data_IF_693229946992
#
_entry.id   IF_693229946992
#
_cell.length_a   1.000
_cell.length_b   1.000
_cell.length_c   1.000
_cell.angle_alpha   90.00
_cell.angle_beta   90.00
_cell.angle_gamma   90.00
#
_symmetry.space_group_name_H-M   'P 1'
#
loop_
_entity.id
_entity.type
_entity.pdbx_description
1 polymer ?
#
# COMPACT_ATOMS: atom_id res chain seq x y z
N UNK A 1 -8.71 16.86 -3.74
CA UNK A 1 -8.00 15.40 -3.00
C UNK A 1 -9.04 14.38 -3.36
N UNK A 2 -7.90 13.11 -4.15
CA UNK A 2 -8.28 11.97 -4.23
C UNK A 2 -7.81 11.19 -3.88
N UNK A 3 -8.82 10.54 -2.69
CA UNK A 3 -8.40 9.44 -1.83
C UNK A 3 -8.39 7.90 -2.44
N UNK A 4 -7.60 6.93 -2.67
CA UNK A 4 -7.90 5.43 -3.04
C UNK A 4 -8.16 4.32 -1.63
N UNK A 5 -9.21 4.12 -1.34
CA UNK A 5 -8.91 3.20 -0.37
C UNK A 5 -9.05 1.37 -0.76
N UNK A 6 -8.14 0.73 0.28
CA UNK A 6 -8.18 -0.37 -0.33
C UNK A 6 -7.78 -1.34 0.46
N UNK A 7 -7.18 -2.50 0.83
CA UNK A 7 -6.45 -4.04 1.10
C UNK A 7 -5.29 -4.19 0.94
N UNK A 8 -4.53 -4.68 2.09
CA UNK A 8 -3.47 -5.34 1.88
C UNK A 8 -3.30 -6.80 1.35
N UNK A 9 -3.90 -7.01 -0.07
CA UNK A 9 -4.08 -8.34 -1.02
C UNK A 9 -5.92 -8.41 -0.83
N UNK A 10 -6.04 -9.24 -1.47
CA UNK A 10 -7.65 -9.43 -1.59
C UNK A 10 -7.69 -11.42 -1.32
N UNK A 11 -6.18 -12.34 -0.94
CA UNK A 11 -6.51 -13.59 -1.52
C UNK A 11 -6.50 -13.89 0.28
N UNK A 12 -7.66 -13.50 1.22
CA UNK A 12 -8.22 -13.98 2.23
C UNK A 12 -8.72 -15.15 2.57
N UNK A 13 -8.65 -16.35 2.76
CA UNK A 13 -9.44 -17.55 3.11
C UNK A 13 -10.24 -17.21 3.69
N UNK A 14 -10.54 -16.50 4.84
CA UNK A 14 -11.33 -16.14 6.54
C UNK A 14 -12.79 -14.95 5.39
N UNK A 15 -12.25 -14.30 4.11
CA UNK A 15 -12.95 -13.59 3.83
C UNK A 15 -14.17 -14.32 2.75
N UNK A 16 -13.70 -16.14 2.36
CA UNK A 16 -15.23 -16.58 2.37
C UNK A 16 -16.04 -16.78 3.12
N UNK A 17 -17.45 -16.52 2.21
CA UNK A 17 -18.84 -16.46 3.17
C UNK A 17 -18.87 -14.95 3.75
N UNK A 18 -18.11 -13.92 4.10
CA UNK A 18 -17.89 -12.82 4.48
C UNK A 18 -17.71 -11.33 3.36
N UNK A 19 -17.21 -11.57 2.60
CA UNK A 19 -16.81 -11.00 1.97
C UNK A 19 -16.96 -11.61 0.37
N UNK A 20 -16.49 -12.69 0.43
CA UNK A 20 -16.91 -13.47 -0.93
C UNK A 20 -18.02 -14.67 -1.09
N UNK A 21 -19.04 -14.13 -1.53
CA UNK A 21 -20.11 -15.65 -1.76
C UNK A 21 -19.30 -16.85 -1.90
N UNK A 22 -20.24 -17.68 -1.23
CA UNK A 22 -19.92 -19.13 -1.13
C UNK A 22 -19.47 -19.73 -2.53
N UNK A 23 -20.32 -19.17 -3.66
CA UNK A 23 -20.49 -19.85 -4.80
C UNK A 23 -19.10 -19.22 -6.37
N UNK A 24 -18.64 -17.77 -5.46
CA UNK A 24 -17.56 -17.39 -6.00
C UNK A 24 -16.23 -18.30 -6.07
N UNK A 25 -15.71 -18.51 -7.15
CA UNK A 25 -14.58 -19.46 -7.30
C UNK A 25 -13.43 -18.24 -6.70
N UNK A 26 -12.28 -18.56 -6.04
CA UNK A 26 -11.05 -17.62 -5.97
C UNK A 26 -10.71 -17.23 -6.79
N UNK A 27 -10.61 -17.85 -8.47
CA UNK A 27 -10.02 -17.11 -9.71
C UNK A 27 -10.98 -15.33 -9.84
N UNK A 28 -12.02 -15.14 -8.78
CA UNK A 28 -12.56 -14.38 -9.34
C UNK A 28 -12.59 -13.53 -7.99
N UNK A 29 -11.96 -13.67 -7.34
CA UNK A 29 -12.07 -12.84 -6.29
C UNK A 29 -11.40 -11.60 -6.26
N UNK A 30 -10.61 -11.24 -7.37
CA UNK A 30 -10.20 -10.01 -7.75
C UNK A 30 -11.16 -9.47 -8.47
N UNK A 31 -11.51 -9.52 -9.53
CA UNK A 31 -13.11 -8.97 -9.93
C UNK A 31 -13.50 -8.89 -8.98
N UNK A 32 -14.80 -9.69 -8.15
CA UNK A 32 -15.50 -9.07 -7.14
C UNK A 32 -14.84 -7.86 -6.48
N UNK A 33 -13.54 -7.95 -5.33
CA UNK A 33 -13.31 -7.04 -4.61
C UNK A 33 -12.97 -5.71 -5.39
N UNK A 34 -12.76 -5.80 -7.07
CA UNK A 34 -12.22 -4.17 -7.49
C UNK A 34 -14.14 -4.01 -7.88
N UNK A 35 -15.15 -4.56 -7.40
CA UNK A 35 -16.78 -3.76 -7.34
C UNK A 35 -16.64 -2.92 -6.15
N UNK A 36 -16.33 -3.49 -4.93
CA UNK A 36 -16.24 -2.17 -3.65
C UNK A 36 -14.80 -1.56 -3.39
N UNK A 37 -13.91 -1.93 -4.33
CA UNK A 37 -12.66 -1.56 -4.15
C UNK A 37 -12.24 -0.71 -5.36
N UNK A 38 -11.46 0.55 -5.61
CA UNK A 38 -10.85 0.76 -6.84
C UNK A 38 -9.24 0.92 -6.82
N UNK A 39 -8.23 -0.05 -5.27
CA UNK A 39 -7.04 0.40 -5.23
C UNK A 39 -6.80 -1.22 -4.59
N UNK A 40 -6.23 -2.01 -4.79
CA UNK A 40 -5.21 -3.20 -3.73
C UNK A 40 -3.96 -3.04 -3.53
N UNK A 41 -3.38 -3.09 -3.08
CA UNK A 41 -1.76 -3.45 -2.65
C UNK A 41 -1.36 -5.01 -2.88
N UNK A 42 -0.77 -5.16 -3.96
CA UNK A 42 -0.73 -6.81 -3.96
C UNK A 42 0.72 -7.21 -3.40
N UNK A 43 0.78 -8.17 -2.60
CA UNK A 43 2.04 -8.93 -1.87
C UNK A 43 2.48 -10.15 -2.58
N UNK A 44 2.07 -10.38 -3.94
CA UNK A 44 2.56 -11.80 -4.32
C UNK A 44 3.59 -11.62 -4.40
N UNK A 45 4.13 -10.48 -4.95
CA UNK A 45 5.63 -10.15 -5.67
C UNK A 45 6.51 -10.53 -4.47
N UNK A 46 6.06 -9.49 -3.45
CA UNK A 46 7.05 -9.72 -1.92
C UNK A 46 7.71 -10.86 -1.71
N UNK A 47 6.60 -12.24 -1.87
CA UNK A 47 7.21 -13.46 -1.64
C UNK A 47 7.75 -14.19 -2.81
N UNK A 48 7.47 -13.89 -4.12
CA UNK A 48 7.60 -14.81 -5.56
C UNK A 48 7.39 -13.72 -6.31
N UNK A 49 7.73 -13.33 -7.22
CA UNK A 49 7.62 -12.37 -8.17
C UNK A 49 7.03 -13.05 -9.35
N UNK A 50 5.25 -12.66 -9.34
CA UNK A 50 4.90 -13.44 -10.59
C UNK A 50 5.24 -12.69 -12.24
N UNK A 51 4.77 -14.02 -13.04
CA UNK A 51 5.19 -13.90 -14.27
C UNK A 51 4.56 -12.50 -14.89
N UNK A 52 4.69 -11.80 -15.76
CA UNK A 52 4.04 -10.66 -16.78
C UNK A 52 2.56 -11.44 -16.98
N UNK A 53 2.55 -12.65 -17.31
CA UNK A 53 0.93 -12.87 -18.03
C UNK A 53 -0.04 -12.85 -16.81
N UNK A 54 0.32 -13.03 -15.06
CA UNK A 54 -0.02 -13.12 -14.42
C UNK A 54 -0.69 -11.58 -13.51
N UNK A 55 -0.04 -10.60 -14.11
CA UNK A 55 -0.08 -8.90 -13.73
C UNK A 55 -1.18 -8.76 -15.10
N UNK A 56 -0.44 -9.17 -16.58
CA UNK A 56 -1.37 -9.01 -17.54
C UNK A 56 -3.00 -9.88 -17.27
N UNK A 57 -3.32 -10.49 -16.48
CA UNK A 57 -4.16 -11.09 -16.29
C UNK A 57 -5.13 -10.48 -15.15
N UNK A 58 -4.75 -9.64 -14.00
CA UNK A 58 -5.10 -8.84 -13.14
C UNK A 58 -5.68 -7.39 -13.32
N UNK A 59 -4.80 -7.20 -14.31
CA UNK A 59 -5.47 -5.91 -15.11
C UNK A 59 -6.29 -6.30 -15.95
N UNK A 60 -6.75 -7.04 -16.72
CA UNK A 60 -8.08 -7.95 -16.95
C UNK A 60 -9.27 -7.88 -16.14
N UNK A 61 -8.92 -7.92 -15.22
CA UNK A 61 -9.99 -8.85 -14.37
C UNK A 61 -10.32 -7.45 -13.39
N UNK A 62 -9.91 -6.27 -13.75
CA UNK A 62 -10.39 -5.13 -12.91
C UNK A 62 -11.00 -3.93 -13.84
N UNK A 63 -11.51 -3.10 -13.06
CA UNK A 63 -12.25 -2.17 -14.46
C UNK A 63 -10.62 -0.80 -14.38
N UNK A 64 -11.24 -0.53 -15.62
CA UNK A 64 -9.96 0.56 -16.52
C UNK A 64 -9.12 1.79 -15.44
N UNK A 65 -9.90 2.26 -14.42
CA UNK A 65 -9.70 3.27 -13.35
C UNK A 65 -9.30 2.29 -12.18
N UNK A 66 -8.92 1.59 -12.03
CA UNK A 66 -7.85 0.87 -10.39
C UNK A 66 -7.01 0.45 -10.81
N UNK A 67 -6.65 0.92 -9.42
CA UNK A 67 -4.72 1.27 -9.51
C UNK A 67 -4.35 -0.08 -8.24
N UNK A 68 -3.64 -0.30 -9.09
CA UNK A 68 -2.69 -2.04 -8.08
C UNK A 68 -1.52 -1.16 -7.74
N UNK A 69 -1.16 -1.23 -6.72
CA UNK A 69 -0.16 -1.00 -5.61
C UNK A 69 0.79 -2.30 -5.46
N UNK A 70 1.94 -2.32 -5.92
CA UNK A 70 2.63 -3.81 -5.99
C UNK A 70 3.95 -3.44 -4.71
N UNK A 71 4.15 -4.51 -3.82
CA UNK A 71 4.58 -4.78 -3.05
C UNK A 71 6.00 -4.91 -4.03
N UNK A 72 7.10 -4.56 -3.56
CA UNK A 72 8.65 -4.79 -4.28
C UNK A 72 9.00 -6.08 -3.47
N UNK A 73 9.46 -7.32 -4.55
CA UNK A 73 9.96 -8.73 -3.70
C UNK A 73 11.36 -8.25 -2.38
N UNK A 74 11.06 -9.43 -1.97
CA UNK A 74 11.86 -9.08 -0.35
C UNK A 74 13.28 -9.47 -0.60
N UNK A 75 13.93 -10.54 -2.52
CA UNK A 75 14.98 -10.33 -2.59
C UNK A 75 15.45 -9.50 -2.16
N UNK A 76 15.16 -8.16 -2.72
CA UNK A 76 16.07 -6.62 -2.97
C UNK A 76 15.78 -6.48 -1.30
N UNK A 77 14.76 -6.02 -0.55
CA UNK A 77 14.57 -5.33 0.23
C UNK A 77 14.86 -5.92 1.47
N UNK A 78 14.91 -7.14 1.73
CA UNK A 78 15.15 -8.45 2.85
C UNK A 78 16.57 -9.21 3.04
N UNK A 79 16.82 -9.75 1.88
CA UNK A 79 17.69 -10.42 1.19
C UNK A 79 18.87 -9.76 0.91
N UNK A 80 18.94 -8.71 -0.27
CA UNK A 80 20.02 -7.74 -0.79
C UNK A 80 20.00 -7.09 0.21
N UNK A 81 19.13 -6.29 0.87
CA UNK A 81 19.29 -5.51 1.51
C UNK A 81 19.42 -4.23 0.83
N UNK A 82 18.87 -3.60 -0.48
CA UNK A 82 19.52 -2.30 -1.46
C UNK A 82 20.52 -2.69 -2.15
N UNK A 83 21.14 -3.65 -1.46
CA UNK A 83 22.75 -3.97 -2.45
C UNK A 83 22.16 -4.67 -4.03
N UNK A 84 23.16 -3.93 -4.95
CA UNK A 84 22.73 -4.01 -6.41
C UNK A 84 21.69 -4.48 -7.05
N UNK A 85 20.76 -2.96 -7.14
CA UNK A 85 18.93 -2.92 -7.17
C UNK A 85 18.87 -3.02 -8.39
N UNK A 86 19.67 -3.16 -9.79
CA UNK A 86 19.44 -2.49 -10.92
C UNK A 86 19.17 -4.35 -11.26
N UNK A 87 19.60 -5.00 -11.31
CA UNK A 87 18.61 -6.57 -11.95
C UNK A 87 17.55 -6.60 -11.13
N UNK A 88 17.49 -6.53 -9.69
CA UNK A 88 16.27 -6.82 -8.82
C UNK A 88 14.79 -5.89 -9.56
N UNK A 89 15.62 -4.50 -9.89
CA UNK A 89 14.45 -3.32 -10.19
C UNK A 89 14.11 -3.76 -11.66
N UNK A 90 14.96 -4.18 -12.62
CA UNK A 90 14.90 -4.34 -13.63
C UNK A 90 13.86 -5.76 -14.20
N UNK A 91 13.67 -6.52 -13.69
CA UNK A 91 12.99 -7.80 -13.48
C UNK A 91 11.69 -7.34 -12.99
N UNK A 92 11.69 -6.87 -11.79
CA UNK A 92 10.53 -6.48 -11.58
C UNK A 92 9.88 -5.57 -12.19
N UNK A 93 9.96 -4.69 -12.87
CA UNK A 93 9.39 -3.35 -13.51
C UNK A 93 9.20 -4.30 -14.80
N UNK A 94 10.46 -4.55 -15.61
CA UNK A 94 9.83 -5.90 -16.92
C UNK A 94 8.31 -6.47 -16.96
N UNK A 95 8.14 -7.15 -15.38
CA UNK A 95 6.94 -8.36 -15.42
C UNK A 95 5.77 -6.77 -14.74
N UNK A 96 5.98 -5.90 -14.10
CA UNK A 96 5.17 -5.54 -13.47
C UNK A 96 4.34 -4.29 -14.63
N UNK A 97 5.04 -3.72 -15.48
CA UNK A 97 4.37 -3.36 -16.82
C UNK A 97 3.60 -3.85 -17.36
N UNK A 98 3.03 -4.78 -17.33
CA UNK A 98 1.95 -5.83 -17.78
C UNK A 98 0.70 -5.35 -16.96
N UNK A 99 0.76 -4.78 -15.96
CA UNK A 99 -0.49 -3.89 -15.12
C UNK A 99 -0.96 -2.96 -16.21
N UNK A 100 -0.35 -2.19 -17.27
CA UNK A 100 -0.56 -1.32 -18.26
C UNK A 100 -0.65 0.20 -17.64
N UNK A 101 -1.17 1.07 -17.45
CA UNK A 101 -1.58 2.39 -17.05
C UNK A 101 -2.51 1.76 -15.20
N UNK A 102 -2.73 1.06 -15.25
CA UNK A 102 -3.50 0.29 -13.42
C UNK A 102 -2.05 0.13 -12.70
N UNK A 103 -1.02 -0.33 -13.07
CA UNK A 103 0.36 0.14 -12.23
C UNK A 103 0.24 1.28 -11.43
N UNK A 104 0.19 0.93 -10.21
CA UNK A 104 0.11 2.28 -9.23
C UNK A 104 1.03 2.12 -8.48
N UNK A 105 1.66 2.66 -7.03
CA UNK A 105 2.85 2.91 -6.27
C UNK A 105 3.24 1.69 -6.02
N UNK A 106 4.51 1.58 -6.40
CA UNK A 106 5.61 0.32 -6.27
C UNK A 106 6.42 1.02 -4.79
N UNK A 107 6.17 0.18 -3.95
CA UNK A 107 5.99 -0.15 -2.07
C UNK A 107 7.29 -0.73 -1.71
N UNK A 108 8.38 -0.25 -1.47
CA UNK A 108 9.77 -0.58 -1.09
C UNK A 108 9.94 -0.63 0.43
N UNK A 109 9.20 -2.29 1.14
CA UNK A 109 8.78 -2.23 2.82
C UNK A 109 10.72 -2.51 3.00
N UNK A 110 11.27 -2.05 4.11
CA UNK A 110 11.97 -2.30 4.37
C UNK A 110 11.96 -3.22 5.59
N UNK A 111 13.25 -3.92 6.64
CA UNK A 111 13.48 -4.77 7.03
C UNK A 111 13.47 -3.81 8.38
N UNK A 112 12.89 -4.32 9.89
CA UNK A 112 13.05 -3.08 10.65
C UNK A 112 14.61 -3.22 11.40
N UNK A 113 15.82 -4.61 10.96
CA UNK A 113 17.12 -4.92 11.32
C UNK A 113 17.79 -3.85 9.77
N UNK A 114 17.24 -3.32 9.25
CA UNK A 114 17.83 -2.38 8.17
C UNK A 114 18.30 -1.13 8.22
N UNK A 115 19.01 -0.95 9.19
CA UNK A 115 19.72 0.59 9.82
C UNK A 115 20.08 1.38 8.47
N UNK A 116 19.98 3.04 8.43
CA UNK A 116 20.10 3.89 7.15
C UNK A 116 21.41 3.22 6.73
N UNK A 117 21.40 3.56 5.15
CA UNK A 117 22.44 3.72 4.38
C UNK A 117 21.56 3.75 3.02
N UNK A 118 21.94 5.74 3.25
CA UNK A 118 21.37 6.39 2.53
C UNK A 118 21.59 6.90 0.88
N UNK A 119 23.19 5.89 0.76
CA UNK A 119 23.46 6.12 -0.35
C UNK A 119 22.92 4.66 -1.32
N UNK A 120 22.84 3.34 -0.61
CA UNK A 120 21.99 2.37 -0.89
C UNK A 120 20.58 2.63 -1.25
N UNK A 121 20.35 3.39 -0.69
CA UNK A 121 18.71 4.30 -1.20
C UNK A 121 18.54 4.76 -2.22
N UNK A 122 19.47 6.04 -2.21
CA UNK A 122 19.04 6.98 -3.49
C UNK A 122 19.63 5.78 -4.66
N UNK A 123 21.17 4.84 -4.40
CA UNK A 123 21.32 4.37 -5.71
C UNK A 123 20.26 3.01 -6.10
N UNK A 124 19.26 2.78 -5.51
CA UNK A 124 17.91 1.75 -5.46
C UNK A 124 17.02 2.63 -6.49
N UNK A 125 16.88 4.04 -5.52
CA UNK A 125 15.36 5.21 -6.04
C UNK A 125 15.86 5.38 -7.34
N UNK A 126 17.26 5.99 -7.97
CA UNK A 126 17.94 5.67 -9.05
C UNK A 126 17.86 4.57 -10.40
N UNK A 127 16.92 3.33 -9.84
CA UNK A 127 16.96 2.42 -10.93
C UNK A 127 15.36 2.58 -11.25
N UNK A 128 14.16 3.26 -10.63
CA UNK A 128 13.21 3.39 -11.07
C UNK A 128 12.90 4.85 -12.18
N UNK A 129 12.30 4.61 -13.37
CA UNK A 129 12.00 5.16 -14.10
C UNK A 129 11.05 7.12 -13.69
N UNK A 130 11.17 8.27 -13.49
CA UNK A 130 10.62 9.07 -13.31
C UNK A 130 8.80 8.83 -12.99
N UNK A 131 7.93 8.00 -14.26
CA UNK A 131 6.78 8.07 -14.38
C UNK A 131 6.53 6.39 -13.45
N UNK A 132 7.17 5.96 -12.75
CA UNK A 132 7.49 5.44 -11.38
C UNK A 132 7.00 5.60 -10.50
N UNK A 133 5.73 5.62 -9.53
CA UNK A 133 5.74 6.07 -8.27
C UNK A 133 6.29 5.12 -7.37
N UNK A 134 6.87 5.31 -6.39
CA UNK A 134 8.07 4.59 -5.11
C UNK A 134 7.47 5.48 -3.65
N UNK A 135 7.14 4.12 -3.15
CA UNK A 135 6.64 4.73 -1.74
C UNK A 135 7.69 3.82 -0.89
N UNK A 136 8.58 4.13 0.14
CA UNK A 136 9.21 3.70 0.90
C UNK A 136 8.99 3.62 2.25
N UNK A 137 8.92 2.30 2.86
CA UNK A 137 8.18 2.19 4.34
C UNK A 137 9.18 1.84 5.12
N UNK A 138 9.94 2.36 6.20
CA UNK A 138 11.03 2.38 6.65
C UNK A 138 10.55 1.75 8.30
N UNK A 139 11.44 1.35 8.85
CA UNK A 139 11.20 -0.07 9.78
C UNK A 139 11.66 0.02 11.09
N UNK A 140 12.87 1.32 10.83
CA UNK A 140 14.25 1.60 11.95
C UNK A 140 14.14 2.94 12.06
N UNK A 141 14.25 3.09 12.86
CA UNK A 141 14.32 5.00 13.20
C UNK A 141 15.88 5.49 12.95
N UNK A 142 16.76 4.69 12.79
CA UNK A 142 18.29 5.73 12.04
C UNK A 142 17.61 5.84 10.62
N UNK A 143 16.42 6.11 9.87
CA UNK A 143 16.47 6.56 9.05
C UNK A 143 15.60 7.92 9.04
N UNK A 144 14.95 8.27 10.37
CA UNK A 144 14.87 9.49 10.33
C UNK A 144 15.39 10.69 10.35
N UNK A 145 16.15 10.64 9.48
CA UNK A 145 17.37 12.27 9.14
C UNK A 145 17.03 12.96 7.72
N UNK A 146 17.87 14.23 7.80
CA UNK A 146 17.40 15.34 6.82
C UNK A 146 17.92 14.54 5.71
N UNK A 147 18.71 13.89 5.77
CA UNK A 147 19.61 13.52 4.49
C UNK A 147 18.31 12.42 3.67
N UNK A 148 18.14 11.46 4.56
CA UNK A 148 16.79 10.75 4.33
C UNK A 148 15.49 10.89 3.39
N UNK A 149 15.24 12.16 3.80
CA UNK A 149 14.39 13.33 3.68
C UNK A 149 14.54 13.68 2.24
N UNK A 150 15.79 14.46 2.34
CA UNK A 150 16.26 15.14 0.83
C UNK A 150 16.08 13.96 -0.45
N UNK A 151 17.04 12.74 0.20
CA UNK A 151 17.19 11.44 -1.08
C UNK A 151 15.57 11.07 -1.70
N UNK A 152 14.73 11.19 -0.65
CA UNK A 152 12.72 10.95 -1.12
C UNK A 152 12.50 12.29 -1.87
N UNK A 153 13.05 13.27 -1.61
CA UNK A 153 12.39 14.51 -2.51
C UNK A 153 13.28 14.22 -3.34
N UNK A 154 13.91 13.95 -3.63
CA UNK A 154 15.36 14.20 -4.94
C UNK A 154 14.63 13.20 -6.10
N UNK A 155 14.44 12.10 -5.50
CA UNK A 155 13.04 11.28 -6.43
C UNK A 155 12.19 11.04 -6.72
N UNK A 156 11.07 12.49 -6.24
CA UNK A 156 10.48 12.61 -5.86
C UNK A 156 9.46 11.17 -5.78
N UNK A 157 10.00 9.87 -4.74
CA UNK A 157 9.56 8.53 -3.55
C UNK A 157 8.96 9.50 -2.19
N UNK A 158 7.49 8.89 -2.14
CA UNK A 158 6.91 8.85 -0.98
C UNK A 158 7.52 8.43 -0.01
N UNK A 159 7.52 9.31 0.91
CA UNK A 159 7.66 8.36 2.62
C UNK A 159 6.22 7.44 2.68
N UNK A 160 6.27 6.54 2.78
CA UNK A 160 5.04 5.41 3.12
C UNK A 160 5.06 6.06 4.58
N UNK A 161 3.69 6.57 5.31
CA UNK A 161 3.12 6.82 6.22
C UNK A 161 2.89 5.67 7.00
N UNK A 162 3.18 5.52 8.56
CA UNK A 162 2.79 4.03 9.19
C UNK A 162 2.13 4.23 10.32
N UNK A 163 0.95 3.57 10.90
CA UNK A 163 0.09 3.28 12.02
C UNK A 163 0.51 2.10 12.66
N UNK A 164 0.44 2.17 13.80
CA UNK A 164 0.58 0.94 14.68
C UNK A 164 -0.30 1.23 16.20
N UNK A 165 -0.91 0.64 16.71
CA UNK A 165 -1.57 0.69 17.65
C UNK A 165 -2.79 1.82 17.76
N UNK A 166 -3.11 2.40 16.65
CA UNK A 166 -3.56 3.87 16.59
C UNK A 166 -3.11 5.14 16.32
N UNK A 167 -1.62 4.90 16.47
CA UNK A 167 -0.61 5.75 16.80
C UNK A 167 0.29 5.80 15.41
N UNK A 168 0.89 6.91 14.74
CA UNK A 168 1.91 7.46 13.90
C UNK A 168 3.18 6.81 14.19
N UNK A 169 3.98 5.62 13.23
CA UNK A 169 4.85 5.26 13.59
C UNK A 169 6.25 6.09 13.07
N UNK A 170 6.05 6.76 11.96
CA UNK A 170 6.99 7.76 10.88
C UNK A 170 6.69 8.87 11.55
N UNK A 171 7.40 10.09 10.88
CA UNK A 171 6.93 11.33 10.94
C UNK A 171 5.81 11.61 9.90
N UNK A 172 5.08 12.93 9.99
CA UNK A 172 5.02 13.16 8.49
C UNK A 172 5.39 14.06 7.58
N UNK A 173 6.09 13.47 7.16
CA UNK A 173 6.80 14.05 6.20
C UNK A 173 6.36 14.41 4.65
N UNK A 174 5.95 15.58 4.13
CA UNK A 174 5.89 15.52 2.92
C UNK A 174 7.14 15.39 1.73
N UNK A 175 7.24 14.04 0.97
CA UNK A 175 8.19 13.94 0.21
C UNK A 175 7.96 13.76 -1.37
N UNK A 176 6.46 13.77 -1.49
CA UNK A 176 6.04 13.96 -2.76
C UNK A 176 4.75 14.99 -3.10
N UNK A 177 4.24 15.11 -4.28
CA UNK A 177 2.65 15.73 -4.06
C UNK A 177 1.70 14.45 -3.89
N UNK A 178 2.01 13.32 -3.39
CA UNK A 178 1.11 12.71 -3.79
C UNK A 178 2.03 11.50 -2.09
N UNK A 179 0.85 10.53 -1.32
CA UNK A 179 1.28 10.25 -0.19
C UNK A 179 0.76 8.53 -0.57
N UNK A 180 1.60 7.89 0.80
CA UNK A 180 0.98 6.59 1.08
C UNK A 180 0.72 5.54 2.38
N UNK A 181 -0.52 5.98 2.43
CA UNK A 181 -0.72 5.44 4.42
C UNK A 181 -0.65 4.23 4.81
N UNK A 182 -0.13 3.46 5.53
CA UNK A 182 -0.24 2.24 6.21
C UNK A 182 -1.11 1.63 7.49
N UNK A 183 -1.73 1.36 7.44
CA UNK A 183 -2.66 1.32 8.87
C UNK A 183 -2.73 -0.18 9.56
N UNK A 184 -1.61 -0.73 10.25
CA UNK A 184 -1.05 -1.86 10.21
C UNK A 184 -1.75 -2.72 11.43
N UNK A 185 -2.49 -2.19 12.52
CA UNK A 185 -2.88 -2.23 13.32
C UNK A 185 -3.90 -1.53 14.21
N UNK A 186 -5.12 -1.46 14.93
CA UNK A 186 -5.70 -0.70 15.71
C UNK A 186 -5.80 -1.08 16.78
N UNK A 187 -5.68 0.06 17.65
CA UNK A 187 -5.71 -0.34 19.60
C UNK A 187 -6.97 -1.29 20.17
N UNK A 188 -8.07 -1.76 18.94
CA UNK A 188 -9.49 -2.69 19.47
C UNK A 188 -8.45 -3.61 20.11
N UNK A 189 -9.46 -4.16 21.09
CA UNK A 189 -9.71 -5.41 21.56
C UNK A 189 -10.99 -6.09 22.14
N UNK A 190 -11.31 -7.60 21.04
CA UNK A 190 -10.27 -8.26 21.34
C UNK A 190 -9.63 -8.44 19.52
N UNK A 191 -10.68 -7.46 18.94
CA UNK A 191 -9.87 -7.20 17.03
C UNK A 191 -9.33 -6.19 17.09
N UNK A 192 -7.86 -5.82 16.63
CA UNK A 192 -7.04 -4.95 16.10
C UNK A 192 -7.96 -4.02 14.79
N UNK A 193 -9.00 -3.25 15.30
CA UNK A 193 -9.26 -2.72 14.42
C UNK A 193 -9.09 -1.31 14.70
N UNK A 194 -9.32 -0.15 14.10
CA UNK A 194 -9.71 1.56 13.85
C UNK A 194 -10.72 2.10 14.14
N UNK A 195 -11.09 2.34 15.28
CA UNK A 195 -12.43 3.28 15.90
C UNK A 195 -12.30 4.65 15.14
N UNK A 196 -13.36 5.24 14.97
CA UNK A 196 -13.67 6.76 14.71
C UNK A 196 -12.65 7.65 14.55
N UNK A 197 -12.56 7.57 16.02
CA UNK A 197 -11.51 8.70 16.84
C UNK A 197 -9.65 8.69 15.92
N UNK A 198 -9.75 7.12 16.04
CA UNK A 198 -7.93 7.09 14.79
C UNK A 198 -8.12 7.37 13.67
N UNK A 199 -9.12 6.74 12.92
CA UNK A 199 -9.61 7.30 11.60
C UNK A 199 -9.58 8.86 11.45
N UNK A 200 -10.34 9.76 12.24
CA UNK A 200 -10.61 10.85 12.03
C UNK A 200 -9.31 12.11 12.41
N UNK A 201 -8.42 11.05 13.39
CA UNK A 201 -7.41 11.71 13.56
C UNK A 201 -6.31 11.78 12.31
N UNK A 202 -6.18 10.55 11.15
CA UNK A 202 -5.48 10.39 10.34
C UNK A 202 -6.36 11.29 9.21
N UNK A 203 -7.48 11.43 9.19
CA UNK A 203 -8.23 12.70 7.96
C UNK A 203 -7.70 14.05 7.98
N UNK A 204 -7.74 14.22 9.61
CA UNK A 204 -7.36 15.34 10.08
C UNK A 204 -5.70 15.99 9.48
N UNK A 205 -4.96 14.65 9.94
CA UNK A 205 -3.38 15.09 9.56
C UNK A 205 -3.27 15.27 8.24
N UNK A 206 -3.70 13.99 7.58
CA UNK A 206 -3.77 14.35 5.77
C UNK A 206 -4.27 15.52 5.77
N UNK A 207 -5.34 16.13 5.57
CA UNK A 207 -5.81 17.26 5.35
C UNK A 207 -5.24 18.54 5.72
N UNK A 208 -4.44 18.68 6.66
CA UNK A 208 -3.84 19.42 7.48
C UNK A 208 -2.31 19.79 6.30
N UNK A 209 -1.98 18.31 6.45
CA UNK A 209 0.11 18.36 5.87
C UNK A 209 -0.14 18.17 4.24
N UNK A 210 -1.23 17.57 3.79
CA UNK A 210 -1.57 17.76 2.49
C UNK A 210 -2.48 18.14 1.76
N UNK A 211 -3.05 19.68 2.36
CA UNK A 211 -4.39 20.20 1.88
C UNK A 211 -4.05 21.15 0.25
N UNK A 212 -3.10 21.35 -0.19
CA UNK A 212 -2.86 21.90 -1.33
C UNK A 212 -1.93 20.80 -2.26
N UNK A 213 -1.99 19.26 -2.09
CA UNK A 213 -2.08 18.35 -3.03
C UNK A 213 -2.79 17.69 -3.41
N UNK A 214 -2.98 18.01 -4.98
CA UNK A 214 -3.74 17.58 -5.97
C UNK A 214 -4.28 16.41 -5.85
N UNK A 215 -3.15 15.27 -5.30
CA UNK A 215 -4.16 13.59 -5.07
C UNK A 215 -3.12 13.16 -3.73
N UNK A 216 -3.70 13.20 -2.52
CA UNK A 216 -3.54 12.10 -1.75
C UNK A 216 -3.67 10.90 -2.33
N UNK A 217 -3.01 9.65 -2.48
CA UNK A 217 -3.62 8.44 -2.25
C UNK A 217 -3.35 8.00 -0.62
N UNK A 218 -4.25 7.95 -0.33
CA UNK A 218 -4.32 7.03 1.27
C UNK A 218 -4.59 5.44 0.82
N UNK A 219 -3.27 4.74 0.32
CA UNK A 219 -3.74 3.43 -0.04
C UNK A 219 -3.18 2.43 1.41
N UNK A 220 -4.37 2.38 1.94
CA UNK A 220 -4.39 1.23 3.05
C UNK A 220 -4.74 1.07 4.48
N UNK A 221 -6.16 0.71 4.83
CA UNK A 221 -5.84 -0.07 5.86
C UNK A 221 -5.54 -1.65 5.34
N UNK A 222 -4.09 -1.80 6.11
CA UNK A 222 -4.10 -3.54 6.53
C UNK A 222 -5.10 -3.52 8.22
N UNK A 223 -6.27 -4.04 7.13
CA UNK A 223 -7.59 -5.00 7.75
C UNK A 223 -6.83 -6.42 8.41
N UNK A 224 -6.13 -6.63 9.31
CA UNK A 224 -6.63 -7.97 9.63
C UNK A 224 -8.09 -7.75 9.59
N UNK A 225 -8.44 -9.06 9.17
CA UNK A 225 -10.01 -9.59 8.67
C UNK A 225 -11.69 -8.91 9.74
N UNK A 226 -11.09 -8.67 10.81
CA UNK A 226 -11.54 -7.44 12.12
C UNK A 226 -12.28 -6.60 11.60
N UNK A 227 -11.93 -6.22 10.70
CA UNK A 227 -12.69 -4.53 9.89
C UNK A 227 -13.87 -5.31 9.05
N UNK A 228 -14.25 -6.47 8.66
CA UNK A 228 -15.62 -7.33 8.33
C UNK A 228 -15.98 -8.46 9.20
N UNK A 229 -16.57 -7.85 10.16
CA UNK A 229 -17.31 -8.96 10.63
C UNK A 229 -18.96 -8.55 10.20
N UNK A 230 -19.31 -9.63 9.19
CA UNK A 230 -20.64 -9.75 8.80
C UNK A 230 -21.87 -9.50 9.14
N UNK A 231 -21.90 -10.26 10.96
CA UNK A 231 -23.11 -10.27 11.67
C UNK A 231 -23.44 -9.13 11.55
N UNK A 232 -22.61 -7.37 11.63
CA UNK A 232 -22.84 -6.14 11.55
C UNK A 232 -23.38 -5.69 10.01
N UNK A 233 -23.09 -6.98 9.18
CA UNK A 233 -24.13 -6.01 7.79
C UNK A 233 -25.45 -6.23 7.82
N UNK A 234 -26.09 -7.18 8.51
CA UNK A 234 -27.35 -7.14 8.26
C UNK A 234 -28.13 -5.93 9.47
N UNK A 235 -26.77 -4.69 9.32
CA UNK A 235 -27.52 -3.48 10.44
C UNK A 235 -26.93 -2.49 9.03
N UNK A 236 -26.09 -2.58 8.43
CA UNK A 236 -25.70 -1.90 7.53
C UNK A 236 -26.28 -1.49 6.32
N UNK A 237 -27.33 -1.89 6.09
CA UNK A 237 -28.19 -1.33 5.10
C UNK A 237 -27.89 0.35 5.13
N UNK A 238 -27.29 1.45 5.76
CA UNK A 238 -27.36 2.44 6.43
C UNK A 238 -25.34 2.97 6.64
N UNK A 239 -24.76 2.41 6.87
CA UNK A 239 -23.07 2.57 7.47
C UNK A 239 -22.33 2.35 6.10
N UNK A 240 -22.80 2.06 4.70
CA UNK A 240 -22.12 2.33 3.48
C UNK A 240 -21.72 3.67 3.27
N UNK A 241 -22.86 4.58 3.59
CA UNK A 241 -22.34 6.38 3.52
C UNK A 241 -21.35 6.78 4.75
N UNK A 242 -21.39 6.00 5.12
CA UNK A 242 -20.50 6.35 7.54
C UNK A 242 -18.75 6.63 6.75
N UNK A 243 -18.67 5.33 5.70
CA UNK A 243 -16.95 5.66 4.91
C UNK A 243 -16.34 6.67 4.19
N UNK A 244 -17.58 7.08 3.15
CA UNK A 244 -17.32 8.99 3.29
C UNK A 244 -16.73 9.99 3.88
N UNK A 245 -15.24 10.09 4.07
CA UNK A 245 -14.76 11.19 4.59
C UNK A 245 -13.19 10.92 4.62
#
# INVERSE_FOLDING_TARGET
MTVLLGTSGWHYGDWRERFYPSDIPQRAWLEHYAHDFVTVESNNAFYRLPEGDRFAAWARSTPDDFVMAVKMSRYLTHIKRLRDPQEPVARFLDRARHLGGKLGPVLLQLPPTLRADVDLLDATLRQFPRGVRVAVEFRHDSWWSDETRSVLEDHAAALCLADRDSKPVTPLWRTTDWTYLRLHAGAASPAPCYGRAALASWTARLSHDFDDVERVSAQRFHADLAFFEPDRAGAVGGEAEQFQV
#
